data_IF_487577289692
#
_entry.id   IF_487577289692
#
_cell.length_a   1.000
_cell.length_b   1.000
_cell.length_c   1.000
_cell.angle_alpha   90.00
_cell.angle_beta   90.00
_cell.angle_gamma   90.00
#
_symmetry.space_group_name_H-M   'P 1'
#
loop_
_entity.id
_entity.type
_entity.pdbx_description
1 polymer ?
#
# COMPACT_ATOMS: atom_id res chain seq x y z
N UNK A 1 12.76 6.27 -18.07
CA UNK A 1 13.66 6.52 -16.67
C UNK A 1 12.34 7.32 -15.62
N UNK A 2 12.59 5.89 -14.07
CA UNK A 2 11.88 6.52 -13.14
C UNK A 2 13.03 6.88 -12.02
N UNK A 3 11.97 8.27 -11.26
CA UNK A 3 12.72 8.80 -10.41
C UNK A 3 11.54 8.99 -9.04
N UNK A 4 12.03 8.56 -8.25
CA UNK A 4 11.26 8.64 -6.81
C UNK A 4 11.49 10.09 -6.21
N UNK A 5 10.50 10.62 -6.14
CA UNK A 5 10.19 12.10 -5.72
C UNK A 5 11.18 11.91 -4.01
N UNK A 6 10.69 11.31 -3.26
CA UNK A 6 11.05 10.90 -1.82
C UNK A 6 13.04 10.87 -2.03
N UNK A 7 13.03 10.08 -2.72
CA UNK A 7 14.65 9.58 -3.27
C UNK A 7 15.23 10.99 -3.79
N UNK A 8 14.22 11.91 -4.47
CA UNK A 8 15.31 13.26 -5.05
C UNK A 8 15.08 14.17 -3.60
N UNK A 9 14.19 13.89 -2.78
CA UNK A 9 14.53 15.06 -1.39
C UNK A 9 15.45 14.60 -0.66
N UNK A 10 16.16 13.74 -0.38
CA UNK A 10 17.70 13.43 -0.05
C UNK A 10 18.23 14.61 -0.24
N UNK A 11 18.50 14.83 -1.43
CA UNK A 11 19.37 15.75 -2.06
C UNK A 11 19.06 17.27 -2.10
N UNK A 12 17.81 17.54 -2.20
CA UNK A 12 17.08 19.11 -2.38
C UNK A 12 16.10 19.27 -2.03
N UNK A 13 15.82 20.14 -1.31
CA UNK A 13 14.30 20.46 -0.79
C UNK A 13 13.61 20.85 -1.66
N UNK A 14 12.21 19.78 -1.81
CA UNK A 14 10.95 20.37 -2.63
C UNK A 14 10.03 20.52 -1.61
N UNK A 15 9.29 21.86 -2.85
CA UNK A 15 8.19 22.90 -1.75
C UNK A 15 6.91 22.82 -2.41
N UNK A 16 7.23 22.11 -3.79
CA UNK A 16 6.18 22.17 -4.82
C UNK A 16 5.37 20.54 -4.89
N UNK A 17 4.37 20.75 -5.36
CA UNK A 17 4.11 19.15 -5.85
C UNK A 17 4.26 18.45 -7.18
N UNK A 18 4.58 17.01 -6.84
CA UNK A 18 5.16 16.14 -7.93
C UNK A 18 4.55 17.00 -9.60
N UNK A 19 3.21 17.32 -9.62
CA UNK A 19 2.63 17.48 -10.81
C UNK A 19 3.53 19.19 -10.80
N UNK A 20 3.70 19.63 -10.54
CA UNK A 20 4.84 20.91 -10.99
C UNK A 20 5.57 20.90 -10.85
N UNK A 21 6.36 20.02 -10.32
CA UNK A 21 8.13 20.12 -10.38
C UNK A 21 8.02 19.41 -11.54
N UNK A 22 7.51 17.87 -12.15
CA UNK A 22 7.37 17.56 -13.45
C UNK A 22 7.00 18.23 -14.63
N UNK A 23 6.30 19.84 -14.46
CA UNK A 23 6.16 20.59 -15.06
C UNK A 23 7.57 21.46 -15.52
N UNK A 24 8.15 22.09 -14.03
CA UNK A 24 8.89 22.71 -14.16
C UNK A 24 10.43 21.69 -15.11
N UNK A 25 10.63 20.44 -14.50
CA UNK A 25 11.59 19.87 -14.96
C UNK A 25 11.12 19.93 -16.83
N UNK A 26 9.94 19.18 -17.09
CA UNK A 26 9.45 19.52 -18.57
C UNK A 26 10.34 20.95 -19.19
N UNK A 27 9.88 22.03 -18.79
CA UNK A 27 10.51 23.02 -19.37
C UNK A 27 11.89 23.63 -19.26
N UNK A 28 13.02 22.70 -18.66
CA UNK A 28 14.25 22.43 -18.85
C UNK A 28 15.21 21.79 -19.49
N UNK A 29 13.68 21.63 -20.31
CA UNK A 29 14.13 20.42 -21.50
C UNK A 29 13.95 18.82 -21.67
N UNK A 30 13.60 18.29 -20.23
CA UNK A 30 13.74 17.09 -19.73
C UNK A 30 12.49 16.47 -19.42
N UNK A 31 11.97 15.96 -21.06
CA UNK A 31 10.12 15.50 -20.76
C UNK A 31 9.90 14.53 -19.87
N UNK A 32 8.63 14.76 -18.84
CA UNK A 32 8.49 13.86 -17.56
C UNK A 32 6.92 13.28 -19.20
N UNK A 33 7.11 11.62 -19.08
CA UNK A 33 5.96 11.58 -19.46
C UNK A 33 4.71 10.79 -18.62
N UNK A 34 4.90 10.48 -17.51
CA UNK A 34 4.09 10.22 -16.70
C UNK A 34 4.71 10.54 -15.11
N UNK A 35 3.52 10.06 -14.07
CA UNK A 35 3.69 10.53 -12.93
C UNK A 35 3.02 9.10 -12.19
N UNK A 36 3.76 8.42 -11.76
CA UNK A 36 3.05 7.22 -11.04
C UNK A 36 3.10 7.49 -9.26
N UNK A 37 1.81 7.20 -9.05
CA UNK A 37 1.33 7.70 -7.91
C UNK A 37 0.90 6.16 -7.27
N UNK A 38 1.04 5.22 -6.46
CA UNK A 38 0.33 3.86 -6.37
C UNK A 38 -0.47 4.30 -4.75
N UNK A 39 -0.74 5.44 -4.52
CA UNK A 39 -1.72 5.66 -3.54
C UNK A 39 -3.03 6.10 -4.21
N UNK A 40 -3.31 6.67 -5.18
CA UNK A 40 -4.04 7.57 -6.39
C UNK A 40 -5.46 7.12 -6.00
N UNK A 41 -5.57 5.40 -5.74
CA UNK A 41 -7.15 4.78 -6.22
C UNK A 41 -7.22 4.06 -4.67
N UNK A 42 -6.46 4.02 -3.58
CA UNK A 42 -6.28 3.41 -2.46
C UNK A 42 -6.41 4.42 -1.09
N UNK A 43 -7.36 4.14 -0.03
CA UNK A 43 -7.70 4.50 0.96
C UNK A 43 -8.16 4.08 1.87
N UNK A 44 -8.12 4.57 3.15
CA UNK A 44 -8.24 3.96 4.43
C UNK A 44 -8.13 2.38 4.86
N UNK A 45 -6.42 2.14 4.46
CA UNK A 45 -6.05 1.10 4.92
C UNK A 45 -5.17 1.22 5.92
N UNK A 46 -5.05 0.35 6.78
CA UNK A 46 -4.10 1.08 8.21
C UNK A 46 -3.44 -0.92 8.40
N UNK A 47 -2.86 -0.53 9.08
CA UNK A 47 -1.85 -1.49 9.82
C UNK A 47 -3.05 -2.29 11.23
N UNK A 48 -3.28 -3.63 11.07
CA UNK A 48 -3.70 -3.64 12.38
C UNK A 48 -2.87 -5.27 13.32
N UNK A 49 -2.94 -5.14 14.20
CA UNK A 49 -2.51 -6.51 14.84
C UNK A 49 -3.93 -7.21 15.55
N UNK A 50 -3.30 -9.13 15.15
CA UNK A 50 -4.64 -9.54 15.03
C UNK A 50 -4.23 -10.25 16.17
N UNK A 51 -5.05 -9.73 17.47
CA UNK A 51 -5.05 -10.40 19.00
C UNK A 51 -5.54 -11.53 19.18
N UNK A 52 -6.47 -12.32 18.28
CA UNK A 52 -7.64 -13.45 18.46
C UNK A 52 -7.72 -13.93 17.60
N UNK A 53 -7.02 -15.62 16.90
CA UNK A 53 -8.26 -16.23 15.60
C UNK A 53 -9.10 -17.14 16.43
N UNK A 54 -10.27 -17.24 15.75
CA UNK A 54 -11.12 -18.39 16.49
C UNK A 54 -11.40 -19.46 14.64
N UNK A 55 -11.57 -20.55 14.80
CA UNK A 55 -11.95 -21.44 13.63
C UNK A 55 -14.06 -20.95 13.34
N UNK A 56 -14.51 -20.88 12.06
CA UNK A 56 -15.68 -20.12 11.64
C UNK A 56 -16.56 -21.27 11.69
N UNK A 57 -17.84 -21.05 12.34
CA UNK A 57 -18.57 -21.91 13.01
C UNK A 57 -19.10 -22.87 12.09
N UNK A 58 -20.01 -22.33 10.80
CA UNK A 58 -20.34 -23.24 9.51
C UNK A 58 -19.24 -23.18 8.28
N UNK A 59 -18.06 -22.78 8.42
CA UNK A 59 -17.12 -22.73 7.43
C UNK A 59 -15.33 -23.04 7.59
N UNK A 60 -15.24 -24.62 7.39
CA UNK A 60 -14.32 -24.99 7.35
C UNK A 60 -13.23 -23.90 6.91
N UNK A 61 -12.93 -23.44 6.10
CA UNK A 61 -11.72 -22.20 5.46
C UNK A 61 -11.52 -21.27 5.99
N UNK A 62 -12.60 -20.58 6.81
CA UNK A 62 -12.83 -19.37 7.44
C UNK A 62 -12.58 -19.15 9.04
N UNK A 63 -11.30 -17.91 9.10
CA UNK A 63 -11.49 -17.94 10.36
C UNK A 63 -11.85 -16.70 10.87
N UNK A 64 -12.62 -16.43 12.07
CA UNK A 64 -13.18 -15.07 12.82
C UNK A 64 -11.56 -14.47 13.70
N UNK A 65 -11.66 -13.44 13.48
CA UNK A 65 -10.26 -12.95 13.85
C UNK A 65 -10.74 -11.80 14.33
N UNK A 66 -10.50 -10.97 15.95
CA UNK A 66 -10.48 -9.92 16.47
C UNK A 66 -8.98 -8.87 16.35
N UNK A 67 -8.85 -8.31 15.41
CA UNK A 67 -8.19 -6.95 14.94
C UNK A 67 -8.11 -5.44 15.78
N UNK A 68 -7.11 -5.04 16.23
CA UNK A 68 -6.61 -4.07 16.60
C UNK A 68 -6.11 -3.11 15.38
N UNK A 69 -6.92 -2.04 15.20
CA UNK A 69 -6.90 -1.37 14.26
C UNK A 69 -6.51 -0.23 14.20
N UNK A 70 -6.63 0.19 16.18
CA UNK A 70 -6.09 1.46 16.68
C UNK A 70 -7.65 2.24 16.79
N UNK A 71 -8.44 1.81 16.91
CA UNK A 71 -9.61 2.38 17.60
C UNK A 71 -10.24 1.83 19.52
N UNK A 72 -10.95 2.18 19.43
CA UNK A 72 -11.27 1.67 20.88
C UNK A 72 -11.57 0.60 21.38
N UNK A 73 -11.89 -0.36 20.63
CA UNK A 73 -12.33 -1.85 20.56
C UNK A 73 -11.91 -2.54 19.53
N UNK A 74 -10.95 -3.61 19.43
CA UNK A 74 -11.21 -4.98 18.44
C UNK A 74 -12.16 -4.35 17.54
N UNK A 75 -11.96 -5.17 15.92
CA UNK A 75 -12.52 -5.04 15.41
C UNK A 75 -13.37 -6.90 14.75
N UNK A 76 -13.90 -7.38 14.80
CA UNK A 76 -14.19 -8.74 14.47
C UNK A 76 -14.16 -8.34 12.54
N UNK A 77 -13.06 -9.32 11.96
CA UNK A 77 -13.14 -9.31 10.53
C UNK A 77 -13.13 -11.12 10.42
N UNK A 78 -13.89 -11.46 9.21
CA UNK A 78 -13.61 -12.80 8.38
C UNK A 78 -12.27 -12.64 7.59
N UNK A 79 -11.54 -13.78 7.98
CA UNK A 79 -10.72 -14.15 7.02
C UNK A 79 -10.27 -15.71 6.41
N UNK A 80 -10.50 -15.47 4.77
CA UNK A 80 -10.09 -16.52 4.82
C UNK A 80 -8.57 -17.03 4.25
N UNK A 81 -7.56 -16.38 4.68
CA UNK A 81 -6.19 -16.79 4.58
C UNK A 81 -5.65 -17.80 4.96
N UNK A 82 -5.14 -18.91 4.64
CA UNK A 82 -4.50 -19.96 5.27
C UNK A 82 -3.21 -19.73 6.22
N UNK A 83 -2.74 -18.86 5.96
CA UNK A 83 -1.70 -18.38 6.68
C UNK A 83 -1.71 -17.06 7.99
N UNK A 84 -3.43 -16.65 8.29
CA UNK A 84 -3.59 -16.15 9.27
C UNK A 84 -3.51 -16.57 10.68
N UNK A 85 -3.00 -15.92 11.61
CA UNK A 85 -2.63 -16.13 13.19
C UNK A 85 -2.66 -15.42 13.91
N UNK A 86 -2.67 -15.50 15.02
CA UNK A 86 -2.60 -14.84 16.65
C UNK A 86 -1.34 -14.04 16.45
N UNK A 87 -1.06 -12.61 17.35
CA UNK A 87 -0.06 -12.09 17.33
C UNK A 87 0.22 -11.46 15.99
N UNK A 88 0.04 -11.44 14.42
CA UNK A 88 0.17 -10.97 13.36
C UNK A 88 0.25 -9.74 13.22
N UNK A 89 1.10 -9.03 12.78
CA UNK A 89 0.81 -7.44 12.39
C UNK A 89 0.62 -7.44 10.71
N UNK A 90 -0.76 -7.18 10.23
CA UNK A 90 -1.17 -6.99 9.04
C UNK A 90 -2.15 -6.13 8.33
N UNK A 91 -2.08 -6.01 7.31
CA UNK A 91 -2.58 -5.37 6.43
C UNK A 91 -4.01 -5.11 6.79
N UNK A 92 -4.86 -4.04 7.27
CA UNK A 92 -6.56 -3.86 7.20
C UNK A 92 -7.08 -3.10 6.41
N UNK A 93 -7.64 -3.55 5.41
CA UNK A 93 -8.70 -2.36 4.40
C UNK A 93 -10.86 -2.38 5.98
N UNK A 94 -10.37 -0.84 5.87
CA UNK A 94 -11.70 -0.80 6.95
C UNK A 94 -12.88 -0.47 5.99
N UNK A 95 -14.14 -0.77 6.64
CA UNK A 95 -15.16 -0.19 6.28
C UNK A 95 -14.85 1.20 5.82
N UNK A 96 -15.53 1.33 4.47
CA UNK A 96 -15.23 2.68 3.42
C UNK A 96 -14.25 2.60 2.22
N UNK A 97 -13.23 1.42 3.08
CA UNK A 97 -12.19 1.92 2.14
C UNK A 97 -12.11 1.04 0.60
N UNK A 98 -11.19 1.80 0.05
CA UNK A 98 -10.89 1.53 -1.45
C UNK A 98 -9.98 0.67 -2.03
N UNK A 99 -9.72 -0.10 -2.70
CA UNK A 99 -8.97 -0.96 -3.20
C UNK A 99 -8.52 -0.96 -4.65
N UNK A 100 -7.64 -0.93 -5.47
CA UNK A 100 -7.31 -0.42 -6.77
C UNK A 100 -8.45 -1.46 -7.66
N UNK A 101 -8.96 -1.74 -8.63
CA UNK A 101 -9.83 -1.81 -9.64
C UNK A 101 -11.26 -1.32 -9.41
N UNK A 102 -11.08 -0.06 -8.36
CA UNK A 102 -12.56 0.06 -8.10
C UNK A 102 -13.28 -0.20 -6.94
N UNK A 103 -12.67 -1.46 -6.11
CA UNK A 103 -13.55 -2.34 -4.92
C UNK A 103 -13.09 -1.23 -4.20
N UNK A 104 -14.53 -1.46 -3.06
CA UNK A 104 -15.41 -0.46 -2.23
C UNK A 104 -15.61 -1.34 -0.42
N UNK A 105 -14.40 -1.45 0.37
CA UNK A 105 -15.06 -2.04 1.32
C UNK A 105 -16.44 -1.89 2.14
N UNK A 106 -17.16 -2.72 2.31
CA UNK A 106 -18.30 -2.48 3.36
C UNK A 106 -18.65 -3.64 4.24
N UNK A 107 -18.99 -3.49 5.21
CA UNK A 107 -19.44 -4.37 6.40
C UNK A 107 -20.40 -5.63 5.52
N UNK A 108 -19.36 -6.53 5.55
CA UNK A 108 -20.09 -7.94 4.87
C UNK A 108 -20.65 -8.84 6.37
N UNK A 109 -21.47 -9.74 5.79
CA UNK A 109 -22.17 -11.06 6.45
C UNK A 109 -21.61 -12.12 5.62
N UNK A 110 -20.55 -12.81 5.97
CA UNK A 110 -20.04 -13.90 5.74
C UNK A 110 -20.67 -15.03 6.30
N UNK A 111 -21.32 -16.53 5.75
CA UNK A 111 -21.90 -17.29 6.38
C UNK A 111 -21.97 -16.92 7.69
N UNK A 112 -22.98 -15.92 8.39
CA UNK A 112 -23.73 -15.95 9.76
C UNK A 112 -22.86 -15.14 10.12
N UNK A 113 -21.38 -14.95 10.15
CA UNK A 113 -20.73 -14.06 11.11
C UNK A 113 -20.56 -12.92 10.33
N UNK A 114 -20.05 -11.62 11.05
CA UNK A 114 -19.90 -9.97 10.24
C UNK A 114 -18.94 -10.04 10.56
N UNK A 115 -18.46 -9.30 9.40
CA UNK A 115 -17.09 -8.83 9.01
C UNK A 115 -17.17 -7.24 9.24
N UNK A 116 -16.07 -6.46 9.92
CA UNK A 116 -16.10 -4.97 9.69
C UNK A 116 -14.45 -4.77 9.03
N UNK A 117 -14.87 -4.94 7.95
CA UNK A 117 -13.41 -5.13 7.01
C UNK A 117 -12.72 -5.97 6.52
N UNK A 118 -11.40 -5.97 5.56
CA UNK A 118 -10.87 -6.91 5.17
C UNK A 118 -9.36 -7.29 5.69
N UNK A 119 -8.75 -8.43 5.75
CA UNK A 119 -7.41 -8.68 6.25
C UNK A 119 -6.85 -9.16 4.88
N UNK A 120 -5.88 -7.89 3.87
CA UNK A 120 -5.40 -7.96 2.57
C UNK A 120 -4.00 -8.92 2.81
N UNK A 121 -3.83 -8.71 1.25
CA UNK A 121 -3.05 -9.99 0.72
C UNK A 121 -2.17 -8.11 -0.22
N UNK A 122 -1.23 -9.05 -0.44
CA UNK A 122 0.23 -7.00 -1.12
C UNK A 122 -0.56 -7.49 -2.57
N UNK A 123 -1.40 -7.99 -3.42
CA UNK A 123 -2.36 -8.65 -4.68
C UNK A 123 -3.19 -7.36 -4.73
N UNK A 124 -4.18 -7.41 -3.70
CA UNK A 124 -5.73 -6.57 -3.32
C UNK A 124 -5.30 -5.93 -3.38
N UNK A 125 -3.68 -5.23 -2.53
CA UNK A 125 -3.46 -4.01 -2.59
C UNK A 125 -2.71 -3.66 -4.19
N UNK A 126 -3.11 -4.24 -5.00
CA UNK A 126 -2.13 -3.74 -6.36
C UNK A 126 -1.15 -4.37 -6.82
N UNK A 127 -0.48 -4.53 -6.12
CA UNK A 127 0.85 -4.97 -6.25
C UNK A 127 1.34 -6.34 -7.29
N UNK A 128 1.72 -6.35 -8.33
CA UNK A 128 2.04 -7.15 -9.33
C UNK A 128 2.68 -8.97 -8.50
N UNK A 129 2.07 -9.71 -8.88
CA UNK A 129 2.37 -10.66 -8.19
C UNK A 129 3.65 -11.48 -8.41
N UNK A 130 5.25 -10.17 -9.22
CA UNK A 130 6.48 -10.65 -10.16
C UNK A 130 7.20 -10.26 -8.52
N UNK A 131 6.44 -9.67 -7.65
CA UNK A 131 7.26 -7.86 -7.10
C UNK A 131 6.73 -8.90 -5.01
N UNK A 132 5.54 -9.73 -5.26
CA UNK A 132 4.84 -10.18 -4.03
C UNK A 132 6.27 -11.18 -3.55
N UNK A 133 6.43 -11.02 -2.53
CA UNK A 133 7.15 -12.69 -1.94
C UNK A 133 6.75 -13.42 -1.84
N UNK A 134 7.45 -14.72 -2.14
CA UNK A 134 6.75 -15.77 -2.33
C UNK A 134 6.18 -16.86 -1.07
N UNK A 135 6.55 -16.12 0.28
CA UNK A 135 6.00 -16.38 1.38
C UNK A 135 4.65 -15.53 1.55
N UNK A 136 3.94 -15.04 0.91
CA UNK A 136 2.81 -14.24 0.34
C UNK A 136 2.33 -14.33 -0.24
N UNK A 137 2.65 -15.06 -1.67
CA UNK A 137 2.07 -15.46 -2.93
C UNK A 137 0.50 -16.09 -2.47
N UNK A 138 0.58 -17.05 -1.59
CA UNK A 138 -0.91 -17.47 -1.44
C UNK A 138 -1.63 -17.01 -0.30
N UNK A 139 -1.39 -15.88 0.59
CA UNK A 139 -2.04 -14.84 1.38
C UNK A 139 -1.68 -14.11 1.76
N UNK A 140 -2.26 -13.20 3.14
CA UNK A 140 -2.03 -11.92 3.66
C UNK A 140 -0.47 -11.92 3.96
N UNK A 141 -0.64 -10.70 3.91
CA UNK A 141 1.04 -10.29 4.01
C UNK A 141 1.10 -9.94 5.32
N UNK A 142 2.16 -9.79 5.91
CA UNK A 142 2.54 -10.07 7.79
C UNK A 142 3.51 -9.22 7.78
N UNK A 143 3.91 -8.03 8.03
CA UNK A 143 4.83 -7.28 8.85
C UNK A 143 5.77 -8.24 9.58
N UNK A 144 7.07 -7.82 9.38
CA UNK A 144 8.23 -8.52 10.02
C UNK A 144 8.33 -8.28 11.56
N UNK A 145 8.49 -7.02 11.88
CA UNK A 145 7.64 -6.20 13.08
C UNK A 145 6.54 -5.39 13.55
N UNK A 146 6.84 -5.32 14.96
CA UNK A 146 5.32 -4.80 15.53
C UNK A 146 5.16 -3.21 14.62
N UNK A 147 4.36 -3.08 14.48
CA UNK A 147 3.90 -1.54 13.71
C UNK A 147 2.46 -0.74 14.88
N UNK A 148 2.41 0.22 15.20
CA UNK A 148 1.32 0.57 16.07
C UNK A 148 -0.07 0.56 15.41
N UNK A 149 -0.65 -0.15 15.69
CA UNK A 149 -2.11 -0.64 14.85
C UNK A 149 -2.67 1.04 14.60
N UNK A 150 -3.65 1.05 13.77
CA UNK A 150 -3.63 2.40 13.05
C UNK A 150 -3.05 2.90 12.16
N UNK A 151 -1.76 2.97 12.43
CA UNK A 151 -0.76 3.18 11.02
C UNK A 151 -1.04 3.19 9.15
N UNK A 152 -0.77 4.11 9.16
CA UNK A 152 -1.09 3.93 7.09
C UNK A 152 -0.10 2.82 7.05
N UNK A 153 -1.18 2.17 6.39
CA UNK A 153 -0.32 0.94 5.51
C UNK A 153 0.43 1.00 4.64
N UNK A 154 0.20 1.93 3.75
CA UNK A 154 1.03 2.26 2.32
C UNK A 154 2.10 2.76 3.16
N UNK A 155 2.25 3.84 4.09
CA UNK A 155 3.20 4.52 4.60
C UNK A 155 4.17 3.32 5.39
N UNK A 156 3.45 2.28 6.00
CA UNK A 156 4.08 1.44 6.56
C UNK A 156 4.77 0.06 5.79
N UNK A 157 4.55 0.42 4.45
CA UNK A 157 4.84 -0.67 3.14
C UNK A 157 5.89 0.26 2.45
N UNK A 158 6.11 1.70 2.85
CA UNK A 158 6.97 2.45 2.06
C UNK A 158 6.75 2.63 0.35
N UNK A 159 5.03 2.75 0.46
CA UNK A 159 4.34 2.32 -1.07
C UNK A 159 3.67 4.06 -1.41
N UNK A 160 3.72 5.09 -0.13
CA UNK A 160 3.56 6.28 -0.25
C UNK A 160 4.45 7.06 -1.07
N UNK A 161 5.45 6.79 -1.47
CA UNK A 161 6.09 8.20 -2.61
C UNK A 161 5.96 7.94 -4.15
N UNK A 162 5.79 9.16 -4.89
CA UNK A 162 5.38 9.26 -6.41
C UNK A 162 6.87 9.33 -6.53
N UNK A 163 6.68 8.64 -7.90
CA UNK A 163 7.49 8.89 -8.91
C UNK A 163 7.35 9.03 -10.80
N UNK A 164 8.22 9.68 -10.60
CA UNK A 164 8.15 10.89 -12.22
C UNK A 164 9.29 9.57 -13.23
N UNK A 165 8.11 9.63 -14.14
CA UNK A 165 8.59 8.72 -15.88
C UNK A 165 9.49 9.80 -16.44
N UNK A 166 11.12 9.34 -16.76
CA UNK A 166 11.32 10.27 -17.63
C UNK A 166 11.68 9.76 -19.02
N UNK A 167 11.22 10.55 -20.01
CA UNK A 167 11.40 10.36 -21.41
C UNK A 167 13.30 11.00 -21.96
N UNK A 168 14.01 10.52 -21.92
CA UNK A 168 15.83 10.99 -22.23
C UNK A 168 15.57 10.47 -23.72
N UNK A 169 16.53 11.79 -24.69
CA UNK A 169 16.54 11.26 -25.74
C UNK A 169 18.37 11.86 -25.42
N UNK A 170 18.84 10.69 -26.81
CA UNK A 170 20.14 10.06 -27.26
C UNK A 170 21.47 11.77 -26.31
N UNK A 171 21.06 12.59 -26.52
CA UNK A 171 21.80 13.59 -26.30
C UNK A 171 21.94 14.64 -24.88
N UNK A 172 21.21 13.73 -23.92
CA UNK A 172 20.63 14.15 -22.52
C UNK A 172 21.22 12.99 -21.44
N UNK A 173 22.93 12.62 -21.84
CA UNK A 173 23.64 11.46 -21.10
C UNK A 173 23.32 12.31 -19.70
N UNK A 174 24.22 13.42 -19.53
CA UNK A 174 23.76 13.61 -18.38
C UNK A 174 22.33 13.68 -17.44
N UNK A 175 21.66 13.63 -17.67
CA UNK A 175 20.51 13.10 -16.98
C UNK A 175 20.15 12.03 -16.34
N UNK A 176 20.94 10.86 -16.83
CA UNK A 176 20.71 9.74 -16.62
C UNK A 176 21.63 9.22 -15.10
N UNK A 177 21.38 10.05 -14.13
CA UNK A 177 21.16 9.96 -12.56
C UNK A 177 20.25 10.80 -12.02
N UNK A 178 19.40 10.37 -10.44
CA UNK A 178 18.59 11.17 -10.01
C UNK A 178 19.53 12.44 -9.57
N UNK A 179 20.98 12.58 -9.20
CA UNK A 179 22.09 13.34 -9.09
C UNK A 179 21.70 14.68 -10.08
N UNK A 180 21.49 14.07 -11.00
CA UNK A 180 21.61 15.66 -12.62
C UNK A 180 20.29 16.43 -12.27
N UNK A 181 19.35 15.73 -11.51
CA UNK A 181 17.98 16.89 -11.48
C UNK A 181 17.77 17.64 -10.26
N UNK A 182 18.57 17.70 -9.26
CA UNK A 182 18.91 18.36 -8.04
C UNK A 182 19.83 19.57 -8.70
N UNK A 183 19.77 20.04 -9.91
CA UNK A 183 20.60 21.19 -10.84
C UNK A 183 19.59 21.75 -11.33
N UNK A 184 18.21 20.87 -11.73
CA UNK A 184 17.28 21.91 -12.78
C UNK A 184 16.10 22.55 -12.19
#
# INVERSE_FOLDING_TARGET
MLISKEWLEEYVEIDVSVKDLAERITRTGIEVDDIHDFTKDIKNLVVGYVESVAAHPDAAKLNICQVDIGEEAPVQIVCGAPNIGEGQTVIVAKVGARLPGGIKIKKAKLRGEVSHGMICSLQEIGLSSSVVPKAFENGIYQFSSKITPGTEALEALYLNDQSMEFDLTPNRADALSTVSYTRL
#
